data_IF_695082417372
#
_entry.id   IF_695082417372
#
_cell.length_a   1.000
_cell.length_b   1.000
_cell.length_c   1.000
_cell.angle_alpha   90.00
_cell.angle_beta   90.00
_cell.angle_gamma   90.00
#
_symmetry.space_group_name_H-M   'P 1'
#
loop_
_entity.id
_entity.type
_entity.pdbx_description
1 polymer ?
#
# COMPACT_ATOMS: atom_id res chain seq x y z
N UNK A 1 41.61 23.15 6.57
CA UNK A 1 41.64 22.40 5.62
C UNK A 1 39.47 22.23 5.61
N UNK A 2 39.30 22.67 4.39
CA UNK A 2 37.81 22.44 4.33
C UNK A 2 37.08 21.24 3.81
N UNK A 3 36.42 20.60 4.72
CA UNK A 3 36.71 18.95 4.66
C UNK A 3 35.74 18.94 3.67
N UNK A 4 34.09 19.88 3.89
CA UNK A 4 32.94 19.51 2.97
C UNK A 4 33.69 19.53 1.22
N UNK A 5 34.31 20.51 1.11
CA UNK A 5 35.30 20.42 -0.59
C UNK A 5 36.01 19.42 -0.47
N UNK A 6 36.59 19.24 0.45
CA UNK A 6 37.76 18.18 0.00
C UNK A 6 37.64 16.44 0.26
N UNK A 7 36.01 16.05 0.32
CA UNK A 7 35.63 15.03 0.57
C UNK A 7 34.34 14.90 -0.79
N UNK A 8 34.50 16.32 -1.74
CA UNK A 8 33.19 16.22 -2.46
C UNK A 8 31.97 16.29 -2.39
N UNK A 9 31.52 16.88 -0.73
CA UNK A 9 29.74 16.53 -0.47
C UNK A 9 29.34 17.88 -1.09
N UNK A 10 29.25 17.58 -2.55
CA UNK A 10 28.16 19.29 -3.20
C UNK A 10 27.24 18.59 -3.76
N UNK A 11 25.96 19.12 -3.34
CA UNK A 11 24.99 19.21 -4.02
C UNK A 11 25.03 19.60 -5.65
N UNK A 12 24.79 18.62 -6.36
CA UNK A 12 25.18 19.26 -7.42
C UNK A 12 23.80 19.48 -8.37
N UNK A 13 22.95 19.10 -7.92
CA UNK A 13 21.31 19.85 -7.94
C UNK A 13 20.11 20.12 -7.24
N UNK A 14 21.06 20.64 -6.50
CA UNK A 14 20.64 21.62 -5.79
C UNK A 14 19.87 23.17 -6.38
N UNK A 15 18.87 23.52 -6.17
CA UNK A 15 18.55 25.10 -6.77
C UNK A 15 18.00 25.01 -5.55
N UNK A 16 18.95 26.86 -5.44
CA UNK A 16 18.21 27.36 -4.16
C UNK A 16 17.35 28.21 -5.32
N UNK A 17 15.80 28.31 -5.67
CA UNK A 17 15.12 29.04 -5.92
C UNK A 17 14.04 29.09 -4.87
N UNK A 18 12.56 30.20 -5.61
CA UNK A 18 11.65 29.99 -4.32
C UNK A 18 10.73 29.55 -4.77
N UNK A 19 9.45 28.75 -4.09
CA UNK A 19 8.95 28.28 -4.20
C UNK A 19 8.48 28.34 -5.31
N UNK A 20 7.92 27.20 -6.11
CA UNK A 20 7.32 27.39 -7.90
C UNK A 20 6.37 27.10 -7.97
N UNK A 21 5.56 26.39 -6.75
CA UNK A 21 4.15 26.38 -6.69
C UNK A 21 3.10 27.58 -6.29
N UNK A 22 1.74 27.51 -7.19
CA UNK A 22 1.10 28.64 -5.92
C UNK A 22 0.21 29.04 -4.60
N UNK A 23 0.67 29.64 -4.15
CA UNK A 23 0.60 30.15 -2.30
C UNK A 23 -0.69 29.25 -2.04
N UNK A 24 -1.68 29.04 -2.90
CA UNK A 24 -2.95 28.69 -2.48
C UNK A 24 -3.37 27.00 -2.25
N UNK A 25 -2.56 26.50 -3.65
CA UNK A 25 -1.96 25.16 -3.44
C UNK A 25 -0.98 24.87 -2.35
N UNK A 26 -0.31 25.58 -2.48
CA UNK A 26 0.98 25.34 -0.94
C UNK A 26 -0.13 25.06 0.13
N UNK A 27 -0.68 26.28 0.42
CA UNK A 27 -1.36 26.32 1.50
C UNK A 27 -2.43 25.19 2.03
N UNK A 28 -3.15 24.66 0.66
CA UNK A 28 -4.27 23.64 0.83
C UNK A 28 -3.21 22.11 1.72
N UNK A 29 -2.82 22.19 0.26
CA UNK A 29 -1.37 20.50 0.80
C UNK A 29 -0.49 20.76 1.64
N UNK A 30 -0.75 22.15 3.02
CA UNK A 30 0.03 22.19 3.70
C UNK A 30 -0.69 21.36 5.13
N UNK A 31 -1.77 22.55 4.99
CA UNK A 31 -2.89 21.82 5.80
C UNK A 31 -3.52 20.53 5.66
N UNK A 32 -3.97 19.85 4.83
CA UNK A 32 -3.98 18.72 4.10
C UNK A 32 -3.12 17.39 5.00
N UNK A 33 -1.92 18.28 4.51
CA UNK A 33 -1.00 16.74 5.28
C UNK A 33 -0.66 17.14 6.63
N UNK A 34 -0.93 18.19 7.49
CA UNK A 34 -0.21 18.27 8.81
C UNK A 34 -1.06 17.06 9.85
N UNK A 35 -1.89 16.78 9.61
CA UNK A 35 -2.24 15.54 10.42
C UNK A 35 -1.54 14.28 10.32
N UNK A 36 -0.98 14.20 9.30
CA UNK A 36 0.39 12.86 8.95
C UNK A 36 1.69 12.91 8.51
N UNK A 37 1.56 14.57 9.09
CA UNK A 37 2.88 15.27 8.84
C UNK A 37 4.19 14.18 9.69
N UNK A 38 3.62 13.56 11.37
CA UNK A 38 4.63 12.88 12.12
C UNK A 38 4.73 11.49 11.62
N UNK A 39 6.13 11.04 11.49
CA UNK A 39 6.18 9.79 10.50
C UNK A 39 5.38 8.31 12.26
N UNK A 40 5.41 8.52 13.24
CA UNK A 40 4.58 8.08 13.82
C UNK A 40 3.03 7.75 13.81
N UNK A 41 2.30 9.30 13.30
CA UNK A 41 1.17 8.58 13.23
C UNK A 41 0.90 8.44 11.75
N UNK A 42 1.71 8.50 10.67
CA UNK A 42 1.67 7.91 9.18
C UNK A 42 1.99 6.72 9.52
N UNK A 43 2.87 6.46 10.16
CA UNK A 43 2.92 4.89 10.24
C UNK A 43 1.56 4.22 11.03
N UNK A 44 1.69 4.32 11.95
CA UNK A 44 -0.37 3.94 12.62
C UNK A 44 -0.95 4.36 11.64
N UNK A 45 -1.37 5.01 11.22
CA UNK A 45 -2.37 5.39 10.40
C UNK A 45 -2.52 3.95 9.00
N UNK A 46 -1.39 4.02 8.20
CA UNK A 46 -0.67 3.01 7.43
C UNK A 46 -1.76 1.82 8.06
N UNK A 47 -0.85 1.63 8.95
CA UNK A 47 -1.05 0.11 9.68
C UNK A 47 -2.46 -0.19 9.80
N UNK A 48 -2.62 0.37 10.48
CA UNK A 48 -4.28 0.26 11.02
C UNK A 48 -5.69 0.35 10.06
N UNK A 49 -5.48 1.49 9.39
CA UNK A 49 -6.47 1.60 8.10
C UNK A 49 -5.90 0.36 7.20
N UNK A 50 -4.95 0.18 6.73
CA UNK A 50 -4.38 -0.91 5.97
C UNK A 50 -5.69 -2.11 6.40
N UNK A 51 -4.92 -2.48 7.81
CA UNK A 51 -5.43 -4.17 8.32
C UNK A 51 -7.02 -3.66 7.86
N UNK A 52 -7.47 -2.62 8.51
CA UNK A 52 -9.16 -2.55 8.84
C UNK A 52 -10.05 -2.74 7.45
N UNK A 53 -9.07 -1.87 6.25
CA UNK A 53 -9.62 -2.31 4.95
C UNK A 53 -9.69 -3.61 5.08
N UNK A 54 -8.16 -4.27 4.59
CA UNK A 54 -8.13 -5.73 4.34
C UNK A 54 -9.35 -6.49 4.70
N UNK A 55 -9.09 -6.44 6.55
CA UNK A 55 -10.22 -7.48 7.09
C UNK A 55 -11.50 -7.36 6.69
N UNK A 56 -11.87 -6.42 6.68
CA UNK A 56 -13.35 -5.63 6.13
C UNK A 56 -14.01 -5.70 4.70
N UNK A 57 -12.75 -5.55 3.89
CA UNK A 57 -13.01 -6.29 2.39
C UNK A 57 -12.93 -8.30 2.27
N UNK A 58 -12.26 -8.75 3.17
CA UNK A 58 -12.01 -10.27 3.27
C UNK A 58 -13.45 -10.62 3.73
N UNK A 59 -14.12 -9.89 4.99
CA UNK A 59 -15.45 -10.76 5.41
C UNK A 59 -16.46 -10.31 5.03
N UNK A 60 -16.17 -9.04 4.30
CA UNK A 60 -17.76 -8.51 3.45
C UNK A 60 -17.94 -8.19 2.21
N UNK A 61 -16.25 -7.67 1.74
CA UNK A 61 -16.40 -6.86 0.32
C UNK A 61 -15.88 -8.44 -0.70
N UNK A 62 -15.75 -9.41 0.15
CA UNK A 62 -15.37 -10.41 -0.50
C UNK A 62 -16.66 -11.57 -0.89
N UNK A 63 -17.31 -11.26 -0.44
CA UNK A 63 -18.84 -11.99 -0.19
C UNK A 63 -19.96 -10.93 -1.40
N UNK A 64 -19.97 -9.99 -1.27
CA UNK A 64 -20.61 -8.55 -2.07
C UNK A 64 -19.85 -8.82 -3.78
N UNK A 65 -18.95 -8.50 -3.75
CA UNK A 65 -18.03 -9.40 -4.48
C UNK A 65 -17.89 -10.66 -5.65
N UNK A 66 -18.71 -11.62 -4.73
CA UNK A 66 -18.93 -12.76 -5.33
C UNK A 66 -17.35 -13.87 -5.63
N UNK A 67 -16.37 -13.22 -4.95
CA UNK A 67 -15.15 -14.43 -4.90
C UNK A 67 -15.61 -15.83 -4.98
N UNK A 68 -15.13 -16.62 -5.69
CA UNK A 68 -15.36 -17.97 -5.85
C UNK A 68 -15.11 -18.80 -4.50
N UNK A 69 -14.24 -18.36 -3.79
CA UNK A 69 -13.83 -18.53 -2.34
C UNK A 69 -15.07 -18.20 -1.24
N UNK A 70 -15.68 -17.57 -1.36
CA UNK A 70 -16.85 -17.30 0.06
C UNK A 70 -18.04 -17.89 -0.81
N UNK A 71 -18.05 -18.85 -2.06
CA UNK A 71 -19.29 -19.49 -2.28
C UNK A 71 -18.93 -20.92 -2.07
N UNK A 72 -17.36 -21.54 -1.47
CA UNK A 72 -17.17 -22.66 -1.53
C UNK A 72 -17.26 -23.40 -3.13
N UNK A 73 -17.06 -24.88 -2.66
CA UNK A 73 -17.00 -26.01 -3.66
C UNK A 73 -18.54 -26.15 -3.41
N UNK A 74 -18.95 -25.74 -4.99
CA UNK A 74 -20.66 -26.59 -5.50
C UNK A 74 -20.68 -27.64 -6.06
N UNK A 75 -19.24 -28.73 -6.87
CA UNK A 75 -19.14 -29.38 -7.01
C UNK A 75 -17.62 -30.10 -6.73
N UNK A 76 -18.37 -31.58 -7.07
CA UNK A 76 -16.59 -32.27 -7.07
C UNK A 76 -15.71 -31.53 -7.81
N UNK A 77 -14.56 -31.69 -7.19
CA UNK A 77 -13.46 -31.56 -7.48
C UNK A 77 -12.60 -31.99 -8.87
N UNK A 78 -11.50 -31.54 -9.83
CA UNK A 78 -10.99 -32.20 -10.61
C UNK A 78 -10.54 -33.11 -10.27
N UNK A 79 -10.26 -34.04 -10.77
CA UNK A 79 -9.20 -35.74 -10.40
C UNK A 79 -8.15 -35.18 -11.07
N UNK A 80 -7.40 -35.34 -10.43
CA UNK A 80 -5.78 -35.59 -11.24
C UNK A 80 -5.65 -36.66 -11.56
N UNK A 81 -4.04 -36.21 -12.23
CA UNK A 81 -3.83 -36.71 -13.45
C UNK A 81 -3.97 -38.85 -13.21
N UNK A 82 -3.96 -38.84 -12.18
CA UNK A 82 -4.49 -40.30 -11.35
C UNK A 82 -6.18 -40.50 -11.37
N UNK A 83 -6.65 -39.74 -11.24
CA UNK A 83 -8.09 -39.94 -12.09
C UNK A 83 -9.19 -40.70 -10.91
N UNK A 84 -9.03 -40.50 -9.54
CA UNK A 84 -10.26 -40.98 -8.75
C UNK A 84 -9.99 -42.93 -9.32
N UNK A 85 -9.05 -42.84 -10.16
CA UNK A 85 -8.72 -44.96 -10.42
C UNK A 85 -8.55 -45.65 -9.63
N UNK A 86 -7.99 -45.21 -8.36
CA UNK A 86 -7.54 -46.47 -7.34
C UNK A 86 -8.84 -46.34 -6.44
N UNK A 87 -9.77 -45.94 -6.54
CA UNK A 87 -11.00 -45.92 -5.37
C UNK A 87 -11.67 -46.63 -6.13
N UNK A 88 -11.52 -47.35 -7.12
CA UNK A 88 -12.26 -48.30 -7.62
C UNK A 88 -12.26 -49.92 -8.05
N UNK A 89 -10.51 -49.95 -7.01
CA UNK A 89 -10.14 -51.31 -6.80
C UNK A 89 -10.08 -51.51 -5.46
#
# INVERSE_FOLDING_TARGET
>A
MDLENTTGSWDLYGVDDKKRYPDNQSKFFLQAGEILSRREALRGFVALTGIAAIATYGLKGAKDAQLPITKGPQTTGENGKGGALRNRL
#
